data_IF_445891527281
#
_entry.id   IF_445891527281
#
_cell.length_a   1.000
_cell.length_b   1.000
_cell.length_c   1.000
_cell.angle_alpha   90.00
_cell.angle_beta   90.00
_cell.angle_gamma   90.00
#
_symmetry.space_group_name_H-M   'P 1'
#
loop_
_entity.id
_entity.type
_entity.pdbx_description
1 polymer ?
#
# COMPACT_ATOMS: atom_id res chain seq x y z
N UNK A 1 -6.66 -18.86 4.83
CA UNK A 1 -6.50 -17.79 5.86
C UNK A 1 -5.48 -18.50 5.87
N UNK A 2 -3.81 -17.39 5.85
CA UNK A 2 -2.79 -17.25 6.72
C UNK A 2 -1.69 -15.98 6.71
N UNK A 3 -0.52 -16.16 7.60
CA UNK A 3 0.03 -15.23 7.26
C UNK A 3 1.17 -15.01 6.87
N UNK A 4 1.52 -13.58 6.24
CA UNK A 4 2.97 -13.25 5.40
C UNK A 4 4.19 -13.71 6.00
N UNK A 5 4.05 -14.02 7.37
CA UNK A 5 5.02 -14.00 8.15
C UNK A 5 5.41 -15.38 8.04
N UNK A 6 4.75 -16.54 7.74
CA UNK A 6 4.70 -17.63 8.07
C UNK A 6 4.51 -18.49 6.95
N UNK A 7 5.81 -18.72 6.13
CA UNK A 7 6.67 -19.49 4.83
C UNK A 7 5.59 -20.63 4.98
N UNK A 8 5.38 -21.10 5.67
CA UNK A 8 4.43 -22.67 5.24
C UNK A 8 3.20 -22.55 5.00
N UNK A 9 2.33 -21.37 5.37
CA UNK A 9 0.79 -20.78 4.75
C UNK A 9 0.81 -20.23 3.98
N UNK A 10 2.62 -19.90 3.32
CA UNK A 10 2.28 -19.08 1.57
C UNK A 10 2.53 -20.53 0.29
N UNK A 11 3.33 -21.22 1.13
CA UNK A 11 3.46 -22.29 0.10
C UNK A 11 2.55 -23.58 -0.10
N UNK A 12 1.32 -23.37 0.42
CA UNK A 12 0.00 -23.89 0.31
C UNK A 12 -0.99 -22.97 -0.79
N UNK A 13 -0.76 -21.48 -0.17
CA UNK A 13 -1.52 -20.51 -0.66
C UNK A 13 -1.40 -20.16 -2.03
N UNK A 14 0.34 -20.28 -2.79
CA UNK A 14 0.85 -19.65 -3.85
C UNK A 14 0.87 -21.02 -4.66
N UNK A 15 0.91 -22.14 -4.37
CA UNK A 15 0.86 -23.62 -5.35
C UNK A 15 -0.14 -23.47 -6.69
N UNK A 16 0.37 -23.29 -7.89
CA UNK A 16 -1.04 -23.09 -8.62
C UNK A 16 -1.35 -21.74 -9.14
N UNK A 17 -0.87 -20.47 -8.66
CA UNK A 17 -1.53 -19.66 -8.88
C UNK A 17 -0.49 -18.82 -10.04
N UNK A 18 -1.00 -18.29 -10.66
CA UNK A 18 -0.26 -17.44 -12.21
C UNK A 18 -0.04 -15.73 -11.30
N UNK A 19 -1.07 -15.45 -10.91
CA UNK A 19 -1.28 -13.65 -10.44
C UNK A 19 -1.03 -13.70 -8.93
N UNK A 20 -0.47 -12.65 -8.51
CA UNK A 20 -0.10 -12.50 -7.01
C UNK A 20 -0.61 -10.84 -6.27
N UNK A 21 -1.72 -10.45 -6.06
CA UNK A 21 -1.30 -8.93 -5.69
C UNK A 21 -1.07 -8.77 -4.25
N UNK A 22 0.12 -8.78 -3.74
CA UNK A 22 -0.05 -8.38 -2.30
C UNK A 22 0.17 -7.39 -1.51
N UNK A 23 -0.77 -7.17 -0.76
CA UNK A 23 -1.16 -6.33 0.05
C UNK A 23 -1.72 -6.28 1.58
N UNK A 24 -1.09 -7.31 1.86
CA UNK A 24 -1.01 -7.75 3.17
C UNK A 24 0.27 -6.40 3.60
N UNK A 25 0.08 -6.06 5.29
CA UNK A 25 0.47 -4.77 5.23
C UNK A 25 0.17 -4.40 6.51
N UNK A 26 1.13 -4.02 7.90
CA UNK A 26 0.91 -3.14 8.61
C UNK A 26 1.02 -1.92 7.85
N UNK A 27 -0.26 -0.60 8.06
CA UNK A 27 -0.27 0.56 7.44
C UNK A 27 0.12 2.05 8.53
N UNK A 28 -0.91 1.32 9.59
CA UNK A 28 -1.29 2.28 11.19
C UNK A 28 0.00 2.90 11.42
N UNK A 29 -0.26 4.07 10.88
CA UNK A 29 1.27 4.92 11.65
C UNK A 29 1.67 4.74 12.83
N UNK A 30 0.88 5.43 13.79
CA UNK A 30 1.28 4.90 15.65
C UNK A 30 1.48 3.59 15.78
N UNK A 31 0.93 2.37 15.38
CA UNK A 31 1.10 1.38 15.41
C UNK A 31 2.32 0.73 15.19
N UNK A 32 3.02 1.18 13.91
CA UNK A 32 4.17 0.97 13.46
C UNK A 32 5.31 1.75 14.20
N UNK A 33 5.10 2.90 14.81
CA UNK A 33 5.67 3.65 15.95
C UNK A 33 5.89 2.40 16.93
N UNK A 34 4.40 2.17 17.37
CA UNK A 34 5.17 1.54 19.05
C UNK A 34 5.46 -0.10 19.42
N UNK A 35 5.48 -0.23 17.65
CA UNK A 35 5.83 -1.52 17.04
C UNK A 35 6.93 -2.10 15.83
N UNK A 36 7.59 -1.10 15.97
CA UNK A 36 8.54 -0.81 14.39
C UNK A 36 9.00 -2.45 13.96
N UNK A 37 9.35 -3.39 14.70
CA UNK A 37 9.87 -4.39 14.52
C UNK A 37 8.57 -5.53 14.03
N UNK A 38 7.50 -5.38 14.68
CA UNK A 38 6.06 -5.89 13.85
C UNK A 38 6.28 -5.28 12.37
N UNK A 39 6.46 -4.29 12.11
CA UNK A 39 5.91 -3.57 10.68
C UNK A 39 7.21 -4.10 9.94
N UNK A 40 8.40 -4.10 10.24
CA UNK A 40 9.29 -4.93 9.39
C UNK A 40 9.34 -6.05 9.23
N UNK A 41 8.88 -7.05 10.48
CA UNK A 41 8.13 -8.77 9.95
C UNK A 41 7.51 -8.55 8.86
N UNK A 42 6.53 -7.88 9.00
CA UNK A 42 5.32 -8.32 8.13
C UNK A 42 5.72 -7.38 7.02
N UNK A 43 5.91 -6.02 7.03
CA UNK A 43 6.01 -5.30 5.76
C UNK A 43 7.03 -5.59 4.67
N UNK A 44 8.59 -5.84 5.37
CA UNK A 44 9.59 -6.35 4.58
C UNK A 44 9.75 -8.05 4.99
N UNK A 45 9.68 -8.41 6.09
CA UNK A 45 10.14 -9.61 5.93
C UNK A 45 8.90 -10.96 5.42
N UNK A 46 7.52 -10.41 5.48
CA UNK A 46 6.68 -10.84 4.86
C UNK A 46 6.39 -10.78 3.54
N UNK A 47 6.83 -9.57 2.92
CA UNK A 47 6.91 -9.26 1.29
C UNK A 47 8.10 -10.64 0.91
N UNK A 48 9.25 -10.43 1.13
CA UNK A 48 10.35 -11.59 0.94
C UNK A 48 9.66 -12.62 0.90
N UNK A 49 9.16 -12.91 1.72
CA UNK A 49 8.14 -14.34 1.78
C UNK A 49 7.80 -14.94 0.43
N UNK A 50 6.64 -14.03 0.64
CA UNK A 50 5.86 -13.71 -0.55
C UNK A 50 6.78 -14.45 -1.94
N UNK A 51 7.82 -13.20 -2.22
CA UNK A 51 8.57 -12.85 -3.07
C UNK A 51 9.12 -14.08 -3.74
N UNK A 52 10.03 -14.88 -2.27
CA UNK A 52 10.59 -16.34 -2.59
C UNK A 52 9.65 -17.50 -2.86
N UNK A 53 8.19 -17.92 -2.19
CA UNK A 53 7.27 -18.98 -2.51
C UNK A 53 6.79 -18.47 -3.97
N UNK A 54 6.91 -16.84 -4.10
CA UNK A 54 5.67 -16.90 -5.97
C UNK A 54 7.29 -17.56 -7.03
N UNK A 55 8.27 -16.79 -6.74
CA UNK A 55 9.27 -17.45 -7.90
C UNK A 55 9.50 -19.05 -7.38
N UNK A 56 9.20 -19.58 -6.69
CA UNK A 56 9.42 -20.83 -6.50
C UNK A 56 8.51 -21.46 -7.14
N UNK A 57 7.42 -21.17 -7.11
CA UNK A 57 6.27 -21.53 -8.22
C UNK A 57 6.07 -20.92 -9.33
N UNK A 58 7.15 -20.20 -9.57
CA UNK A 58 6.81 -19.73 -10.96
C UNK A 58 6.08 -18.60 -11.16
N UNK A 59 5.25 -18.00 -10.56
CA UNK A 59 4.24 -16.86 -10.77
C UNK A 59 4.48 -15.92 -11.45
N UNK A 60 3.89 -15.49 -12.65
CA UNK A 60 4.24 -15.04 -13.50
C UNK A 60 4.14 -13.51 -13.35
N UNK A 61 3.37 -13.10 -12.37
CA UNK A 61 2.94 -11.81 -12.13
C UNK A 61 2.94 -11.52 -10.89
N UNK A 62 3.84 -10.67 -10.20
CA UNK A 62 3.66 -9.87 -8.68
C UNK A 62 3.22 -8.60 -8.81
N UNK A 63 2.43 -8.16 -8.63
CA UNK A 63 1.94 -6.86 -7.58
C UNK A 63 2.24 -6.49 -6.22
N UNK A 64 3.36 -5.54 -5.86
CA UNK A 64 3.60 -5.06 -4.32
C UNK A 64 2.92 -3.77 -4.24
N UNK A 65 1.73 -3.78 -3.23
CA UNK A 65 1.14 -2.46 -2.71
C UNK A 65 2.10 -2.01 -1.73
N UNK A 66 2.95 -0.14 -2.69
CA UNK A 66 3.37 0.69 -1.43
C UNK A 66 2.60 1.93 -2.00
N UNK A 67 3.23 2.56 -0.87
CA UNK A 67 2.54 3.92 -0.91
C UNK A 67 3.38 5.32 -1.06
N UNK A 68 2.48 6.67 -1.07
CA UNK A 68 3.27 7.80 -1.47
C UNK A 68 3.94 7.91 -0.19
N UNK A 69 3.74 7.44 0.90
CA UNK A 69 4.54 7.74 2.09
C UNK A 69 6.23 7.21 2.23
N UNK A 70 6.54 5.63 1.29
CA UNK A 70 7.29 5.27 0.99
C UNK A 70 8.57 5.99 0.16
N UNK A 71 7.93 7.63 -0.56
CA UNK A 71 9.15 8.49 -1.44
C UNK A 71 10.22 9.30 -0.22
N UNK A 72 10.33 9.50 0.78
CA UNK A 72 11.16 10.72 1.52
C UNK A 72 10.11 10.04 3.23
N UNK A 73 10.33 8.98 3.82
CA UNK A 73 10.05 8.29 4.60
C UNK A 73 10.24 8.85 6.10
N UNK A 74 9.15 9.14 6.55
CA UNK A 74 9.53 10.16 8.27
C UNK A 74 9.36 9.23 9.41
N UNK A 75 8.65 8.24 8.92
CA UNK A 75 8.00 7.38 10.40
C UNK A 75 8.31 5.90 9.53
N UNK A 76 7.80 4.99 11.08
CA UNK A 76 8.44 3.74 10.64
C UNK A 76 7.54 2.69 9.78
N UNK A 77 6.53 3.21 9.62
CA UNK A 77 5.55 2.34 8.53
C UNK A 77 6.00 2.73 6.87
N UNK A 78 6.23 3.86 6.51
CA UNK A 78 7.07 4.68 5.86
C UNK A 78 8.51 3.97 5.34
N UNK A 79 8.92 3.77 6.27
CA UNK A 79 10.39 3.66 6.34
C UNK A 79 10.28 2.21 5.97
N UNK A 80 9.29 1.02 6.50
CA UNK A 80 9.52 -0.08 6.28
C UNK A 80 8.82 -0.67 5.06
N UNK A 81 8.15 0.26 4.25
CA UNK A 81 6.93 0.37 2.98
C UNK A 81 8.48 0.44 2.22
N UNK A 82 9.27 1.48 2.32
CA UNK A 82 10.49 2.09 1.12
C UNK A 82 11.08 0.67 0.98
N UNK A 83 11.39 0.18 2.40
CA UNK A 83 12.50 -1.15 2.20
C UNK A 83 11.74 -2.17 1.66
N UNK A 84 10.73 -2.22 1.58
CA UNK A 84 10.12 -3.21 1.43
C UNK A 84 9.62 -3.32 -0.11
N UNK A 85 9.98 -2.32 -0.98
CA UNK A 85 10.11 -1.44 -2.79
C UNK A 85 11.80 -2.18 -2.56
N UNK A 86 12.50 -1.94 -1.54
CA UNK A 86 14.21 -2.20 -2.16
C UNK A 86 14.03 -3.46 -2.74
N UNK A 87 13.31 -4.53 -1.17
CA UNK A 87 13.56 -5.90 -1.21
C UNK A 87 12.67 -6.26 -2.62
N UNK A 88 11.75 -5.50 -3.00
CA UNK A 88 11.01 -6.01 -4.66
C UNK A 88 11.85 -5.67 -5.86
N UNK A 89 12.41 -4.11 -5.49
CA UNK A 89 13.59 -3.72 -6.88
C UNK A 89 14.30 -5.21 -6.78
N UNK A 90 15.45 -5.87 -5.56
CA UNK A 90 16.31 -6.46 -5.55
C UNK A 90 16.04 -7.64 -6.02
N UNK A 91 14.90 -8.18 -5.85
CA UNK A 91 14.72 -9.64 -6.38
C UNK A 91 14.45 -9.48 -8.23
N UNK A 92 13.25 -8.63 -8.28
CA UNK A 92 13.63 -8.62 -9.65
C UNK A 92 14.61 -8.49 -10.64
N UNK A 93 15.63 -8.27 -10.08
CA UNK A 93 16.99 -7.67 -10.81
C UNK A 93 17.60 -9.48 -11.07
N UNK A 94 17.54 -10.08 -9.97
CA UNK A 94 17.77 -12.03 -10.27
C UNK A 94 17.02 -12.12 -11.54
N UNK A 95 16.08 -11.55 -11.71
CA UNK A 95 14.97 -12.42 -12.67
C UNK A 95 15.21 -12.14 -13.83
N UNK A 96 16.03 -11.23 -14.60
CA UNK A 96 16.04 -11.24 -15.97
C UNK A 96 15.94 -12.31 -16.83
N UNK A 97 16.17 -13.01 -16.81
CA UNK A 97 16.04 -14.34 -18.21
C UNK A 97 14.59 -15.17 -17.59
N UNK A 98 13.85 -14.69 -16.87
CA UNK A 98 12.64 -15.36 -16.33
C UNK A 98 11.52 -14.61 -17.04
N UNK A 99 10.33 -15.48 -16.97
CA UNK A 99 8.81 -15.23 -17.45
C UNK A 99 8.30 -14.26 -16.24
N UNK A 100 9.20 -14.36 -14.96
CA UNK A 100 8.50 -13.83 -13.84
C UNK A 100 8.76 -12.36 -13.96
N UNK A 101 7.76 -11.74 -13.09
CA UNK A 101 7.25 -9.91 -13.58
C UNK A 101 7.10 -10.00 -11.93
N UNK A 102 7.72 -9.16 -11.14
CA UNK A 102 7.64 -8.16 -10.03
C UNK A 102 7.74 -6.96 -9.93
N UNK A 103 7.03 -6.07 -9.77
CA UNK A 103 6.34 -4.73 -9.49
C UNK A 103 6.05 -3.90 -8.26
N UNK A 104 5.58 -2.81 -8.48
CA UNK A 104 5.42 -2.28 -7.03
C UNK A 104 4.43 -1.18 -7.76
N UNK A 105 3.55 -0.78 -7.10
CA UNK A 105 2.22 0.10 -7.23
C UNK A 105 2.49 1.22 -6.07
N UNK A 106 2.74 2.43 -5.82
CA UNK A 106 2.07 3.38 -4.75
C UNK A 106 0.94 3.88 -4.91
N UNK A 107 0.35 3.89 -3.68
CA UNK A 107 -1.16 4.42 -3.61
C UNK A 107 -0.63 6.03 -3.08
N UNK A 108 -1.50 6.73 -3.27
CA UNK A 108 -2.06 8.27 -2.18
C UNK A 108 -3.27 7.94 -1.39
N UNK A 109 -3.82 8.52 -1.02
CA UNK A 109 -4.20 8.33 0.32
C UNK A 109 -5.67 7.83 -0.52
N UNK A 110 -6.50 6.71 -0.09
CA UNK A 110 -7.71 5.57 -0.94
C UNK A 110 -8.82 6.37 -0.34
N UNK A 111 -9.48 7.23 -1.14
CA UNK A 111 -11.03 7.93 -0.22
C UNK A 111 -12.00 7.07 0.60
N UNK A 112 -12.09 7.26 1.65
CA UNK A 112 -12.93 6.78 2.74
C UNK A 112 -12.25 5.13 3.20
N UNK A 113 -11.12 5.07 2.79
CA UNK A 113 -10.70 3.60 3.90
C UNK A 113 -10.28 3.26 5.37
N UNK A 114 -10.60 2.61 5.58
CA UNK A 114 -10.60 1.95 6.95
C UNK A 114 -9.71 2.95 7.59
N UNK A 115 -10.30 3.57 8.96
CA UNK A 115 -8.99 4.19 9.65
C UNK A 115 -8.27 5.18 8.88
N UNK A 116 -8.91 5.99 7.60
CA UNK A 116 -8.56 7.17 7.34
C UNK A 116 -9.30 8.66 8.00
N UNK A 117 -9.09 9.68 7.64
CA UNK A 117 -9.24 10.85 7.68
C UNK A 117 -11.18 11.46 7.39
N UNK A 118 -11.43 10.78 6.00
CA UNK A 118 -12.61 10.56 5.49
C UNK A 118 -13.83 9.99 6.58
N UNK A 119 -14.05 8.88 6.95
CA UNK A 119 -14.86 8.21 7.74
C UNK A 119 -14.85 8.97 9.31
N UNK A 120 -13.88 9.48 9.46
CA UNK A 120 -13.14 10.33 10.70
C UNK A 120 -14.50 11.66 10.96
N UNK A 121 -14.07 12.57 9.93
CA UNK A 121 -14.60 13.80 9.60
C UNK A 121 -16.28 13.39 9.16
N UNK A 122 -16.51 12.17 8.82
CA UNK A 122 -18.38 11.70 8.84
C UNK A 122 -18.81 11.90 10.41
N UNK A 123 -18.04 10.94 10.91
CA UNK A 123 -18.41 10.25 12.18
C UNK A 123 -18.67 11.85 13.38
N UNK A 124 -17.92 12.87 13.25
CA UNK A 124 -17.90 13.91 14.04
C UNK A 124 -19.37 14.74 13.13
N UNK A 125 -19.32 15.13 12.26
CA UNK A 125 -20.21 15.60 11.74
C UNK A 125 -21.29 15.24 12.07
N UNK A 126 -21.72 13.92 11.89
CA UNK A 126 -23.09 13.16 11.82
C UNK A 126 -23.35 13.30 13.27
N UNK A 127 -22.35 13.43 14.45
CA UNK A 127 -22.70 13.26 16.27
C UNK A 127 -22.42 14.65 16.63
N UNK A 128 -22.57 15.81 15.90
CA UNK A 128 -22.31 16.90 15.84
C UNK A 128 -20.89 17.16 16.67
N UNK A 129 -19.86 16.72 16.53
CA UNK A 129 -18.89 17.04 17.49
C UNK A 129 -17.71 18.20 16.27
N UNK A 130 -17.09 18.53 17.14
CA UNK A 130 -15.81 19.46 16.22
C UNK A 130 -15.06 18.86 15.28
N UNK A 131 -14.65 19.16 14.16
CA UNK A 131 -13.63 18.48 13.34
C UNK A 131 -12.12 18.73 13.56
N UNK A 132 -11.74 17.59 14.65
CA UNK A 132 -10.30 17.93 14.41
C UNK A 132 -9.49 17.63 13.32
N UNK A 133 -8.66 18.72 13.05
CA UNK A 133 -7.54 19.05 12.22
C UNK A 133 -6.06 19.27 12.54
N UNK A 134 -5.32 17.98 12.53
CA UNK A 134 -4.16 18.26 12.96
C UNK A 134 -3.12 19.80 12.34
N UNK A 135 -3.18 19.49 11.73
CA UNK A 135 -2.58 20.92 10.79
C UNK A 135 -3.73 21.27 9.07
N UNK A 136 -4.34 21.94 8.82
CA UNK A 136 -5.05 22.71 7.85
C UNK A 136 -4.30 22.18 6.52
N UNK A 137 -2.86 22.96 6.49
CA UNK A 137 -2.25 23.34 5.34
C UNK A 137 -1.80 21.84 4.77
N UNK A 138 -1.80 20.58 5.36
CA UNK A 138 -1.46 19.95 5.38
C UNK A 138 -1.72 18.88 3.88
N UNK A 139 -1.46 18.81 3.17
CA UNK A 139 -1.74 17.99 1.65
C UNK A 139 -1.73 16.25 1.93
N UNK A 140 -2.95 16.22 0.80
CA UNK A 140 -2.99 14.80 0.82
C UNK A 140 -3.26 14.15 -1.06
N UNK A 141 -2.73 13.27 -1.10
CA UNK A 141 -2.73 12.92 -2.51
C UNK A 141 -4.12 12.06 -2.73
N UNK A 142 -5.49 12.45 -3.33
CA UNK A 142 -6.46 11.89 -3.45
C UNK A 142 -6.79 10.57 -4.23
N UNK A 143 -7.08 9.42 -4.26
CA UNK A 143 -7.48 8.67 -5.10
C UNK A 143 -8.70 8.10 -4.74
N UNK A 144 -9.93 7.62 -5.93
CA UNK A 144 -10.78 6.74 -5.64
C UNK A 144 -10.19 5.27 -5.67
N UNK A 145 -11.30 4.41 -5.10
CA UNK A 145 -11.13 2.93 -5.17
C UNK A 145 -11.03 2.17 -6.38
N UNK A 146 -11.70 3.00 -7.07
CA UNK A 146 -11.34 2.67 -8.71
C UNK A 146 -10.31 3.24 -9.59
N UNK A 147 -9.42 4.14 -8.96
CA UNK A 147 -8.31 5.06 -9.39
C UNK A 147 -7.62 3.51 -8.96
N UNK A 148 -7.60 2.93 -7.53
CA UNK A 148 -6.67 2.40 -7.11
C UNK A 148 -6.65 0.60 -7.38
N UNK A 149 -7.72 0.30 -7.88
CA UNK A 149 -7.61 -0.83 -9.24
C UNK A 149 -7.03 -0.99 -10.17
N UNK A 150 -7.62 0.26 -10.80
CA UNK A 150 -7.17 0.58 -12.42
C UNK A 150 -5.49 1.07 -12.63
N UNK A 151 -4.51 1.27 -11.39
CA UNK A 151 -3.60 1.13 -11.18
C UNK A 151 -2.80 0.19 -11.37
N UNK A 152 -3.28 -1.10 -10.12
CA UNK A 152 -2.75 -2.46 -10.19
C UNK A 152 -3.08 -3.11 -11.35
N UNK A 153 -4.39 -3.14 -11.89
CA UNK A 153 -4.57 -3.82 -13.43
C UNK A 153 -3.63 -3.45 -14.48
N UNK A 154 -3.67 -1.85 -14.68
CA UNK A 154 -2.48 -1.14 -15.00
C UNK A 154 -1.10 -1.82 -15.48
N UNK A 155 -0.68 -2.54 -13.96
CA UNK A 155 0.67 -2.86 -13.34
C UNK A 155 0.81 -4.26 -14.40
N UNK A 156 -0.37 -5.05 -13.68
CA UNK A 156 -0.49 -6.32 -14.27
C UNK A 156 -0.54 -6.78 -15.75
N UNK A 157 -0.62 -5.43 -16.37
CA UNK A 157 -0.64 -5.65 -17.89
C UNK A 157 0.64 -5.06 -18.60
N UNK A 158 1.25 -4.51 -17.52
CA UNK A 158 2.43 -3.59 -18.37
C UNK A 158 3.52 -3.02 -17.58
N UNK A 159 3.61 -4.06 -16.77
CA UNK A 159 4.92 -4.13 -15.72
C UNK A 159 6.10 -4.49 -16.53
N UNK A 160 7.12 -4.11 -16.14
CA UNK A 160 8.49 -4.74 -16.19
C UNK A 160 9.13 -4.90 -14.92
N UNK A 161 10.39 -6.05 -14.74
CA UNK A 161 10.42 -6.20 -13.73
C UNK A 161 11.63 -4.90 -13.57
N UNK A 162 11.14 -4.89 -12.05
CA UNK A 162 11.64 -3.41 -10.69
C UNK A 162 10.74 -2.13 -10.94
N UNK A 163 9.68 -2.21 -12.14
CA UNK A 163 9.03 -1.23 -12.18
C UNK A 163 8.38 -0.67 -11.12
N UNK A 164 8.00 0.59 -10.61
CA UNK A 164 7.53 1.19 -9.78
C UNK A 164 6.19 2.60 -10.22
N UNK A 165 5.03 2.19 -10.45
CA UNK A 165 3.60 2.62 -11.15
C UNK A 165 3.22 3.32 -9.77
N UNK A 166 3.44 4.67 -10.42
CA UNK A 166 2.66 6.05 -9.52
C UNK A 166 1.73 6.80 -10.37
N UNK A 167 0.54 6.66 -9.85
CA UNK A 167 -0.92 7.14 -10.77
C UNK A 167 -0.53 8.82 -9.90
N UNK A 168 -0.83 9.74 -11.29
CA UNK A 168 -1.29 11.30 -11.03
C UNK A 168 -2.01 11.75 -10.66
N UNK A 169 -2.51 11.87 -8.53
CA UNK A 169 -3.34 11.90 -8.47
C UNK A 169 -3.24 13.52 -7.56
N UNK A 170 -4.77 14.15 -7.77
CA UNK A 170 -5.04 15.86 -7.23
C UNK A 170 -4.90 15.20 -5.99
N UNK A 171 -4.11 17.12 -5.33
CA UNK A 171 -3.89 16.77 -4.14
C UNK A 171 -4.66 17.92 -3.40
N UNK A 172 -5.54 18.11 -2.57
CA UNK A 172 -6.34 18.54 -1.20
C UNK A 172 -5.59 18.55 -0.49
N UNK A 173 -5.42 20.38 1.07
CA UNK A 173 -5.49 20.58 2.22
C UNK A 173 -6.44 19.54 2.46
N UNK A 174 -6.20 19.22 3.53
CA UNK A 174 -7.16 18.82 4.63
C UNK A 174 -8.40 19.48 5.24
N UNK A 175 -7.68 20.73 5.55
CA UNK A 175 -9.23 21.98 5.39
C UNK A 175 -9.83 21.84 4.37
N UNK A 176 -9.58 21.40 3.51
CA UNK A 176 -10.68 22.22 2.07
C UNK A 176 -11.40 20.69 2.19
N UNK A 177 -11.12 19.49 2.30
CA UNK A 177 -11.70 18.04 2.83
C UNK A 177 -12.60 18.67 3.82
N UNK A 178 -12.08 18.79 5.19
CA UNK A 178 -13.32 19.18 6.03
C UNK A 178 -14.60 19.74 5.75
N UNK A 179 -14.00 21.17 4.88
CA UNK A 179 -15.50 21.74 4.90
C UNK A 179 -15.75 21.48 3.34
N UNK A 180 -15.51 20.63 2.74
CA UNK A 180 -16.25 20.07 1.76
C UNK A 180 -17.30 19.26 1.95
N UNK A 181 -16.54 17.88 3.24
CA UNK A 181 -18.06 16.99 4.33
C UNK A 181 -18.41 17.66 4.98
N UNK A 182 -18.27 18.82 5.31
CA UNK A 182 -19.21 19.58 6.35
C UNK A 182 -20.43 20.43 5.29
N UNK A 183 -20.23 20.69 4.19
CA UNK A 183 -20.84 21.82 2.76
C UNK A 183 -21.70 20.65 2.41
N UNK A 184 -21.41 19.34 2.43
CA UNK A 184 -22.24 18.34 1.74
C UNK A 184 -23.11 17.34 2.66
N UNK A 185 -22.77 17.46 4.05
CA UNK A 185 -23.85 16.82 4.88
C UNK A 185 -24.33 17.36 5.92
N UNK A 186 -24.63 18.85 5.86
CA UNK A 186 -25.36 19.85 6.29
C UNK A 186 -25.96 19.78 4.82
#
# INVERSE_FOLDING_TARGET
LGDVRDVNSLDDAIRGVDYIFHAAALKQVPSCEFYPMQAVQTNVIGTENVLNVAIKYKVKNIVVLSTDKAVYPINAMGISKAMMEKVAVAKSRNLKNSEIVICCTRYGNVMASRGSVIPLFIDQIRNDKDITITDPNMTRFMMSLDDAVDLVMFAFKNAKNGDIFVQKAPACTVELLANTLKNMLN
#
